data_IF_580812900737
#
_entry.id   IF_580812900737
#
_cell.length_a   1.000
_cell.length_b   1.000
_cell.length_c   1.000
_cell.angle_alpha   90.00
_cell.angle_beta   90.00
_cell.angle_gamma   90.00
#
_symmetry.space_group_name_H-M   'P 1'
#
loop_
_entity.id
_entity.type
_entity.pdbx_description
1 polymer ?
#
# COMPACT_ATOMS: atom_id res chain seq x y z
N UNK A 1 31.74 13.18 -15.56
CA UNK A 1 30.32 12.86 -15.10
C UNK A 1 29.46 11.59 -14.78
N UNK A 2 29.97 10.99 -13.41
CA UNK A 2 29.81 9.46 -12.58
C UNK A 2 28.64 9.68 -11.37
N UNK A 3 27.76 9.89 -12.01
CA UNK A 3 26.27 10.04 -11.21
C UNK A 3 25.79 8.69 -11.11
N UNK A 4 26.34 8.38 -10.08
CA UNK A 4 25.67 6.72 -9.50
C UNK A 4 24.44 6.67 -10.01
N UNK A 5 23.97 5.51 -10.75
CA UNK A 5 23.09 4.55 -11.26
C UNK A 5 21.72 5.21 -10.16
N UNK A 6 22.27 5.47 -8.90
CA UNK A 6 21.52 5.08 -7.61
C UNK A 6 20.68 6.79 -7.42
N UNK A 7 21.93 7.76 -8.28
CA UNK A 7 21.77 9.16 -7.88
C UNK A 7 20.73 9.28 -9.35
N UNK A 8 21.10 8.85 -10.49
CA UNK A 8 19.89 8.99 -11.25
C UNK A 8 19.05 8.75 -11.09
N UNK A 9 18.69 7.75 -10.85
CA UNK A 9 17.17 6.96 -10.37
C UNK A 9 16.33 7.77 -9.22
N UNK A 10 17.58 8.23 -8.24
CA UNK A 10 17.06 8.82 -7.23
C UNK A 10 16.39 10.46 -7.55
N UNK A 11 17.08 11.22 -8.74
CA UNK A 11 16.67 12.60 -8.78
C UNK A 11 15.67 12.38 -9.83
N UNK A 12 15.04 11.09 -10.13
CA UNK A 12 14.20 11.03 -11.05
C UNK A 12 12.52 11.64 -10.92
N UNK A 13 12.29 12.94 -11.62
CA UNK A 13 10.94 12.97 -11.33
C UNK A 13 9.76 12.47 -11.45
N UNK A 14 9.09 11.48 -10.65
CA UNK A 14 8.30 10.75 -10.52
C UNK A 14 6.63 11.13 -10.59
N UNK A 15 6.57 12.87 -10.25
CA UNK A 15 5.19 13.28 -11.46
C UNK A 15 5.59 13.14 -12.86
N UNK A 16 6.39 14.23 -13.29
CA UNK A 16 6.31 13.80 -15.04
C UNK A 16 6.79 12.08 -15.09
N UNK A 17 7.28 11.58 -14.71
CA UNK A 17 7.42 10.07 -14.91
C UNK A 17 5.88 9.01 -15.25
N UNK A 18 4.92 9.38 -14.09
CA UNK A 18 3.46 8.88 -13.55
C UNK A 18 2.64 9.88 -15.21
N UNK A 19 2.53 10.93 -15.59
CA UNK A 19 2.02 11.78 -16.38
C UNK A 19 1.97 11.29 -17.81
N UNK A 20 3.67 10.82 -17.70
CA UNK A 20 4.24 10.38 -19.23
C UNK A 20 4.20 9.07 -19.74
N UNK A 21 4.25 8.11 -18.93
CA UNK A 21 4.15 6.64 -18.75
C UNK A 21 2.11 6.14 -18.89
N UNK A 22 1.19 6.91 -18.21
CA UNK A 22 0.10 6.97 -18.10
C UNK A 22 -0.46 7.45 -19.35
N UNK A 23 0.31 8.62 -20.34
CA UNK A 23 -0.15 9.27 -21.31
C UNK A 23 0.15 7.99 -22.76
N UNK A 24 1.40 8.18 -22.71
CA UNK A 24 2.00 6.80 -23.63
C UNK A 24 1.21 5.75 -23.51
N UNK A 25 0.73 5.14 -22.30
CA UNK A 25 0.47 3.43 -21.85
C UNK A 25 -1.39 3.57 -22.96
N UNK A 26 -1.79 4.65 -22.48
CA UNK A 26 -3.36 5.10 -23.14
C UNK A 26 -3.15 5.01 -24.51
N UNK A 27 -2.42 5.93 -24.96
CA UNK A 27 -2.50 6.24 -26.36
C UNK A 27 -1.96 4.91 -27.29
N UNK A 28 -0.91 4.18 -26.26
CA UNK A 28 -0.77 2.60 -26.96
C UNK A 28 -1.74 1.83 -26.88
N UNK A 29 -2.38 1.32 -26.16
CA UNK A 29 -3.63 0.79 -25.79
C UNK A 29 -4.67 0.86 -26.59
N UNK A 30 -5.34 2.54 -27.00
CA UNK A 30 -6.13 2.97 -27.77
C UNK A 30 -5.12 2.58 -29.61
N UNK A 31 -4.11 2.32 -29.64
CA UNK A 31 -3.85 2.39 -30.95
C UNK A 31 -3.41 1.01 -31.40
N UNK A 32 -3.28 -0.04 -30.06
CA UNK A 32 -3.07 -1.70 -30.67
C UNK A 32 -4.80 -2.27 -30.50
N UNK A 33 -5.53 -1.53 -30.11
CA UNK A 33 -6.93 -1.83 -29.60
C UNK A 33 -7.60 -1.63 -31.06
N UNK A 34 -7.37 -0.47 -31.85
CA UNK A 34 -7.80 -0.11 -33.08
C UNK A 34 -7.15 -0.72 -34.33
N UNK A 35 -5.61 -1.07 -33.99
CA UNK A 35 -5.17 -2.03 -34.93
C UNK A 35 -5.28 -3.49 -35.40
N UNK A 36 -5.69 -3.92 -34.49
CA UNK A 36 -5.91 -5.28 -33.66
C UNK A 36 -7.58 -5.37 -34.32
N UNK A 37 -8.23 -4.07 -34.68
CA UNK A 37 -10.01 -4.36 -35.00
C UNK A 37 -10.87 -5.04 -33.66
N UNK A 38 -10.14 -4.59 -32.44
CA UNK A 38 -11.29 -5.30 -31.55
C UNK A 38 -12.41 -4.70 -30.89
N UNK A 39 -11.59 -3.04 -31.04
CA UNK A 39 -13.12 -2.21 -30.98
C UNK A 39 -13.12 -1.47 -32.11
N UNK A 40 -13.99 -0.48 -32.06
CA UNK A 40 -13.85 0.90 -32.94
C UNK A 40 -13.31 2.20 -32.23
N UNK A 41 -12.93 3.38 -32.65
CA UNK A 41 -12.43 4.42 -32.30
C UNK A 41 -13.42 4.86 -30.76
N UNK A 42 -14.04 4.46 -31.63
CA UNK A 42 -15.90 5.24 -30.85
C UNK A 42 -15.89 4.49 -29.42
N UNK A 43 -15.47 2.67 -29.36
CA UNK A 43 -16.26 1.63 -28.81
C UNK A 43 -14.86 2.04 -27.21
N UNK A 44 -13.71 2.76 -28.22
CA UNK A 44 -12.46 2.77 -27.60
C UNK A 44 -12.13 3.74 -26.38
N UNK A 45 -13.17 4.95 -27.25
CA UNK A 45 -12.86 6.08 -26.29
C UNK A 45 -14.02 6.26 -25.29
N UNK A 46 -15.24 5.41 -25.94
CA UNK A 46 -15.86 5.16 -24.23
C UNK A 46 -15.47 4.04 -23.24
N UNK A 47 -14.50 3.33 -23.55
CA UNK A 47 -14.22 2.58 -22.87
C UNK A 47 -13.05 3.35 -22.07
N UNK A 48 -12.13 4.78 -22.65
CA UNK A 48 -11.64 5.13 -21.89
C UNK A 48 -12.14 6.23 -20.56
N UNK A 49 -12.85 6.58 -21.19
CA UNK A 49 -13.90 7.72 -20.62
C UNK A 49 -15.09 6.81 -19.20
N UNK A 50 -15.01 5.79 -19.84
CA UNK A 50 -15.52 4.97 -18.32
C UNK A 50 -14.37 4.46 -17.23
N UNK A 51 -13.29 4.48 -17.72
CA UNK A 51 -11.74 4.18 -17.10
C UNK A 51 -11.63 5.21 -16.14
N UNK A 52 -11.85 6.68 -16.58
CA UNK A 52 -11.77 8.02 -16.33
C UNK A 52 -12.65 7.80 -15.11
N UNK A 53 -13.82 7.83 -15.15
CA UNK A 53 -15.12 7.77 -14.17
C UNK A 53 -15.23 6.70 -13.22
N UNK A 54 -14.64 5.78 -13.47
CA UNK A 54 -14.46 4.47 -12.25
C UNK A 54 -13.11 5.05 -10.82
N UNK A 55 -12.21 6.25 -11.55
CA UNK A 55 -11.24 7.45 -10.46
C UNK A 55 -11.90 8.16 -9.97
N UNK A 56 -13.28 8.81 -9.91
CA UNK A 56 -13.74 9.17 -9.12
C UNK A 56 -14.06 9.52 -8.09
N UNK A 57 -14.11 8.68 -7.47
CA UNK A 57 -14.00 8.05 -5.53
C UNK A 57 -13.46 8.66 -5.25
N UNK A 58 -12.19 8.13 -6.04
CA UNK A 58 -10.48 7.81 -5.48
C UNK A 58 -10.52 9.02 -5.17
N UNK A 59 -11.00 10.23 -6.11
CA UNK A 59 -10.36 11.72 -6.45
C UNK A 59 -11.25 12.20 -4.83
N UNK A 60 -12.46 12.09 -4.30
CA UNK A 60 -13.35 12.30 -3.27
C UNK A 60 -12.68 11.98 -2.24
N UNK A 61 -12.06 10.36 -2.56
CA UNK A 61 -11.59 10.23 -0.82
C UNK A 61 -10.25 11.25 -0.24
N UNK A 62 -9.18 11.46 -2.06
CA UNK A 62 -8.22 12.15 -1.44
C UNK A 62 -8.42 13.42 -0.93
N UNK A 63 -9.35 14.49 -1.66
CA UNK A 63 -9.62 15.43 -1.18
C UNK A 63 -10.65 15.69 0.26
N UNK A 64 -11.54 14.72 0.74
CA UNK A 64 -11.43 14.10 1.95
C UNK A 64 -10.10 14.17 3.13
N UNK A 65 -9.07 13.22 2.80
CA UNK A 65 -8.51 12.99 3.19
C UNK A 65 -7.19 14.21 3.61
N UNK A 66 -7.34 15.40 2.65
CA UNK A 66 -6.39 16.34 2.85
C UNK A 66 -7.51 17.62 4.15
N UNK A 67 -8.40 17.05 3.42
CA UNK A 67 -9.46 18.35 4.70
C UNK A 67 -9.36 17.76 6.10
N UNK A 68 -9.40 16.18 6.09
CA UNK A 68 -9.29 15.54 7.30
C UNK A 68 -7.91 16.07 8.18
N UNK A 69 -6.67 15.65 6.82
CA UNK A 69 -5.30 16.01 7.44
C UNK A 69 -5.43 17.65 8.04
N UNK A 70 -5.73 18.76 7.17
CA UNK A 70 -6.10 19.93 7.89
C UNK A 70 -6.47 19.92 9.26
N UNK A 71 -7.57 19.39 9.41
CA UNK A 71 -8.58 19.53 10.95
C UNK A 71 -7.49 18.95 11.77
N UNK A 72 -6.73 17.72 11.60
CA UNK A 72 -5.52 16.83 12.25
C UNK A 72 -4.79 17.95 12.75
N UNK A 73 -4.54 18.86 12.07
CA UNK A 73 -3.38 20.07 12.55
C UNK A 73 -3.79 20.62 12.85
N UNK A 74 -4.71 21.93 13.04
CA UNK A 74 -5.87 22.95 13.38
C UNK A 74 -5.50 22.03 15.28
N UNK A 75 -6.17 20.90 14.93
CA UNK A 75 -6.47 20.23 16.51
C UNK A 75 -5.45 19.87 17.14
N UNK A 76 -4.40 20.16 16.75
CA UNK A 76 -3.08 19.38 17.43
C UNK A 76 -3.55 17.58 17.82
N UNK A 77 -3.92 17.45 16.75
CA UNK A 77 -4.33 15.79 17.35
C UNK A 77 -2.57 14.85 17.43
N UNK A 78 -1.57 14.74 16.41
CA UNK A 78 -0.40 14.51 16.79
C UNK A 78 0.13 14.47 17.98
N UNK A 79 0.06 15.99 18.36
CA UNK A 79 0.23 16.63 19.86
C UNK A 79 -0.33 15.88 21.14
N UNK A 80 -1.12 15.42 21.06
CA UNK A 80 -2.34 15.31 21.48
C UNK A 80 -2.05 13.25 21.92
N UNK A 81 -2.01 12.63 20.75
CA UNK A 81 -1.47 10.89 20.48
C UNK A 81 -0.23 11.26 21.15
N UNK A 82 0.57 12.11 21.11
CA UNK A 82 2.36 11.60 21.51
C UNK A 82 2.14 11.97 22.69
N UNK A 83 1.28 13.05 23.52
CA UNK A 83 1.35 13.26 25.31
C UNK A 83 0.77 11.91 25.69
N UNK A 84 -0.42 11.27 25.48
CA UNK A 84 -0.94 10.16 26.05
C UNK A 84 -0.36 8.93 25.72
N UNK A 85 0.58 8.74 24.87
CA UNK A 85 1.12 7.43 24.17
C UNK A 85 2.74 7.25 24.47
N UNK A 86 3.31 8.40 24.53
CA UNK A 86 4.56 8.38 24.83
C UNK A 86 5.47 7.70 26.06
N UNK A 87 4.70 7.54 27.14
CA UNK A 87 5.10 6.43 28.20
C UNK A 87 5.47 4.95 27.38
N UNK A 88 4.09 4.74 27.16
CA UNK A 88 4.06 3.36 26.43
C UNK A 88 4.54 2.79 25.35
N UNK A 89 4.71 3.84 24.22
CA UNK A 89 4.71 3.53 22.98
C UNK A 89 5.94 4.13 22.36
N UNK A 90 7.29 3.08 22.21
CA UNK A 90 8.26 3.63 21.53
C UNK A 90 8.26 3.50 20.03
N UNK A 91 8.99 4.76 19.46
CA UNK A 91 8.94 4.84 18.24
C UNK A 91 9.55 3.30 17.51
N UNK A 92 10.32 2.39 18.32
CA UNK A 92 10.23 1.48 17.31
C UNK A 92 9.03 0.43 17.05
N UNK A 93 8.09 0.60 17.70
CA UNK A 93 6.94 -0.24 17.79
C UNK A 93 5.98 0.30 16.76
N UNK A 94 6.01 1.61 16.06
CA UNK A 94 5.01 2.31 15.60
C UNK A 94 4.58 1.46 14.50
N UNK A 95 6.03 1.11 13.50
CA UNK A 95 5.41 0.01 12.18
C UNK A 95 4.73 -0.63 12.29
N UNK A 96 5.19 -1.90 13.38
CA UNK A 96 4.37 -2.96 13.94
C UNK A 96 2.77 -2.51 14.09
N UNK A 97 2.75 -1.33 15.14
CA UNK A 97 1.31 -1.11 15.36
C UNK A 97 0.24 -0.76 14.52
N UNK A 98 1.00 0.19 13.78
CA UNK A 98 0.51 0.89 12.31
C UNK A 98 0.28 0.00 11.15
N UNK A 99 0.89 -1.29 10.94
CA UNK A 99 0.53 -1.97 9.99
C UNK A 99 -0.51 -3.08 10.61
N UNK A 100 -0.99 -3.41 11.62
CA UNK A 100 -2.06 -4.04 12.47
C UNK A 100 -3.12 -3.30 11.88
N UNK A 101 -3.09 -2.09 12.42
CA UNK A 101 -4.21 -1.30 12.62
C UNK A 101 -4.95 -1.04 11.18
N UNK A 102 -3.79 -0.72 10.40
CA UNK A 102 -4.14 -0.90 9.11
C UNK A 102 -4.84 -1.60 8.33
N UNK A 103 -4.50 -2.62 8.52
CA UNK A 103 -4.82 -4.28 8.51
C UNK A 103 -6.52 -4.29 8.39
N UNK A 104 -6.28 -4.31 9.87
CA UNK A 104 -7.82 -4.45 10.74
C UNK A 104 -8.60 -3.36 10.22
N UNK A 105 -8.48 -1.92 9.70
CA UNK A 105 -9.26 -1.49 9.20
C UNK A 105 -9.79 -1.48 7.84
N UNK A 106 -8.79 -1.81 7.34
CA UNK A 106 -9.03 -1.79 5.76
C UNK A 106 -9.92 -3.83 5.38
N UNK A 107 -9.46 -4.42 6.23
CA UNK A 107 -9.62 -5.51 6.34
C UNK A 107 -11.31 -5.71 6.85
N UNK A 108 -11.91 -4.78 7.64
CA UNK A 108 -13.12 -4.27 7.97
C UNK A 108 -14.12 -3.76 7.11
N UNK A 109 -13.61 -2.35 6.17
CA UNK A 109 -14.07 -1.81 5.37
C UNK A 109 -13.93 -2.22 4.26
N UNK A 110 -12.99 -3.83 3.66
CA UNK A 110 -12.78 -3.70 2.20
C UNK A 110 -12.24 -2.81 1.29
N UNK A 111 -11.74 -1.78 2.43
CA UNK A 111 -10.67 -0.53 1.29
C UNK A 111 -9.55 -0.26 1.49
N UNK A 112 -8.37 -0.63 0.85
CA UNK A 112 -7.34 0.53 0.88
C UNK A 112 -7.03 1.85 0.89
N UNK A 113 -7.85 2.22 -0.12
CA UNK A 113 -7.38 3.92 -0.46
C UNK A 113 -8.67 4.39 0.79
N UNK A 114 -9.35 4.03 1.15
CA UNK A 114 -10.04 4.97 2.42
C UNK A 114 -9.59 4.61 3.51
N UNK A 115 -8.21 3.53 3.96
CA UNK A 115 -7.67 3.12 5.32
C UNK A 115 -6.35 3.82 5.04
N UNK A 116 -6.23 4.17 3.79
CA UNK A 116 -5.07 5.18 3.76
C UNK A 116 -5.37 6.59 4.20
N UNK A 117 -6.55 6.80 3.34
CA UNK A 117 -7.00 8.26 3.42
C UNK A 117 -7.21 8.49 5.04
N UNK A 118 -7.67 7.75 5.77
CA UNK A 118 -7.42 8.12 7.47
C UNK A 118 -6.15 8.26 8.11
N UNK A 119 -5.19 7.07 7.33
CA UNK A 119 -4.19 6.89 8.87
C UNK A 119 -3.51 7.56 8.15
N UNK A 120 -2.98 7.89 6.95
CA UNK A 120 -1.99 9.14 6.52
C UNK A 120 -1.82 10.48 7.35
N UNK A 121 -3.18 11.23 7.31
CA UNK A 121 -3.33 12.26 7.59
C UNK A 121 -2.82 12.59 9.32
N UNK A 122 -3.16 11.15 10.12
CA UNK A 122 -2.97 10.91 11.59
C UNK A 122 -1.34 10.39 12.00
N UNK A 123 -1.35 9.63 11.43
CA UNK A 123 -0.05 8.72 11.88
C UNK A 123 1.22 9.00 11.28
N UNK A 124 1.24 9.62 10.21
CA UNK A 124 2.36 10.42 9.28
C UNK A 124 2.60 11.32 10.23
N UNK A 125 2.27 12.56 10.70
CA UNK A 125 2.17 13.49 11.47
C UNK A 125 2.20 13.51 13.02
N UNK A 126 1.98 12.34 13.43
CA UNK A 126 2.32 11.78 15.04
C UNK A 126 3.35 10.69 15.15
N UNK A 127 4.01 10.27 13.85
CA UNK A 127 5.60 9.75 13.81
C UNK A 127 6.62 10.55 13.83
N UNK A 128 6.26 11.81 13.03
CA UNK A 128 7.18 12.87 13.01
C UNK A 128 7.86 13.80 14.45
N UNK A 129 6.27 13.59 15.20
CA UNK A 129 6.63 14.34 16.45
C UNK A 129 7.02 13.35 17.39
N UNK A 130 6.20 12.29 17.36
CA UNK A 130 7.46 11.19 18.32
C UNK A 130 9.06 10.80 18.10
N UNK A 131 9.32 11.13 16.74
CA UNK A 131 10.61 10.45 16.26
C UNK A 131 11.54 12.00 16.73
N UNK A 132 11.02 13.55 17.10
CA UNK A 132 11.47 14.77 17.48
C UNK A 132 12.45 14.98 16.45
N UNK A 133 12.42 14.35 15.20
CA UNK A 133 13.46 14.90 13.72
C UNK A 133 13.02 15.95 12.66
N UNK A 134 13.73 16.53 12.67
CA UNK A 134 13.43 17.80 11.41
C UNK A 134 12.14 17.07 9.97
N UNK A 135 11.30 17.45 9.89
CA UNK A 135 10.56 16.87 8.99
C UNK A 135 11.45 16.68 7.20
N UNK A 136 12.44 17.54 6.79
CA UNK A 136 13.15 17.13 6.04
C UNK A 136 13.98 15.51 6.15
N UNK A 137 14.46 15.68 7.64
CA UNK A 137 15.86 14.28 7.72
C UNK A 137 14.46 12.98 7.73
N UNK A 138 13.44 13.82 8.67
CA UNK A 138 12.35 12.18 9.01
C UNK A 138 12.17 11.01 7.43
N UNK A 139 12.26 11.73 6.52
CA UNK A 139 12.22 11.18 5.13
C UNK A 139 12.34 9.99 5.06
N UNK A 140 13.82 9.88 5.86
CA UNK A 140 14.86 9.44 4.93
C UNK A 140 15.20 8.55 6.44
N UNK A 141 15.00 8.02 7.23
CA UNK A 141 14.83 7.74 8.87
C UNK A 141 13.69 6.39 8.27
N UNK A 142 14.87 5.39 8.31
CA UNK A 142 13.83 3.79 8.57
C UNK A 142 12.49 3.36 9.48
N UNK A 143 12.69 4.39 10.79
CA UNK A 143 11.04 3.81 11.52
C UNK A 143 10.66 4.74 10.68
N UNK A 144 10.31 6.11 10.18
CA UNK A 144 9.40 6.79 9.27
C UNK A 144 9.19 5.95 7.58
N UNK A 145 9.54 5.24 7.24
CA UNK A 145 9.65 4.68 6.07
C UNK A 145 9.14 3.38 6.20
N UNK A 146 9.68 3.11 7.37
CA UNK A 146 8.37 1.49 7.39
C UNK A 146 7.21 1.60 8.11
N UNK A 147 7.17 2.89 8.53
CA UNK A 147 5.86 3.07 8.89
C UNK A 147 4.94 3.62 8.37
N UNK A 148 4.80 4.15 7.35
CA UNK A 148 4.82 4.68 6.23
C UNK A 148 4.40 3.65 4.96
N UNK A 149 5.43 2.57 4.59
CA UNK A 149 5.20 1.24 4.22
C UNK A 149 4.28 0.43 4.99
N UNK A 150 3.94 0.09 6.10
CA UNK A 150 3.01 -0.10 7.03
C UNK A 150 1.99 0.34 6.75
N UNK A 151 1.47 1.32 6.78
CA UNK A 151 0.00 2.26 6.31
C UNK A 151 -0.27 1.40 5.21
N UNK A 152 0.77 1.08 3.86
CA UNK A 152 0.22 1.33 2.56
C UNK A 152 -0.07 -0.57 2.60
N UNK A 153 0.85 -1.35 2.84
CA UNK A 153 0.68 -2.45 2.83
C UNK A 153 -0.03 -3.23 4.09
N UNK A 154 -0.64 -2.63 5.11
CA UNK A 154 -1.50 -3.21 5.67
C UNK A 154 -2.70 -2.54 5.50
N UNK A 155 -3.10 -1.60 4.58
CA UNK A 155 -4.28 -1.14 3.85
C UNK A 155 -4.74 -2.32 2.72
N UNK A 156 -3.11 -2.37 1.91
CA UNK A 156 -3.57 -3.70 0.76
C UNK A 156 -3.94 -5.01 1.05
N UNK A 157 -3.38 -5.47 2.29
CA UNK A 157 -3.47 -6.75 2.79
C UNK A 157 -5.04 -6.64 3.23
N UNK A 158 -5.26 -5.92 3.63
CA UNK A 158 -6.74 -5.86 4.43
C UNK A 158 -7.90 -6.14 3.02
N UNK A 159 -7.80 -4.96 2.79
CA UNK A 159 -8.28 -5.22 1.32
C UNK A 159 -8.45 -6.62 0.35
N UNK A 160 -7.09 -7.15 0.18
CA UNK A 160 -7.07 -8.13 -0.54
C UNK A 160 -7.83 -9.16 0.05
N UNK A 161 -7.76 -9.53 1.19
CA UNK A 161 -8.60 -10.95 2.09
C UNK A 161 -10.01 -10.36 1.71
N UNK A 162 -10.77 -9.22 2.15
CA UNK A 162 -11.76 -9.05 2.98
C UNK A 162 -12.73 -9.09 1.90
N UNK A 163 -14.12 -10.21 2.50
CA UNK A 163 -14.74 -10.66 2.07
C UNK A 163 -15.61 -9.78 1.41
N UNK A 164 -15.47 -8.06 1.74
CA UNK A 164 -16.41 -7.30 0.99
C UNK A 164 -15.89 -6.22 0.64
N UNK A 165 -14.46 -6.66 -0.04
CA UNK A 165 -14.05 -5.46 -0.95
C UNK A 165 -14.11 -5.57 -2.37
N UNK A 166 -14.44 -4.18 -2.61
CA UNK A 166 -14.52 -4.30 -4.32
C UNK A 166 -13.18 -5.07 -5.42
N UNK A 167 -12.28 -5.06 -4.92
CA UNK A 167 -10.94 -5.35 -5.35
C UNK A 167 -11.26 -7.37 -5.53
N UNK A 168 -11.64 -7.58 -3.92
CA UNK A 168 -11.86 -9.44 -3.83
C UNK A 168 -13.33 -9.73 -4.55
N UNK A 169 -14.70 -8.95 -4.77
CA UNK A 169 -15.65 -9.07 -5.49
C UNK A 169 -15.26 -8.97 -7.35
N UNK A 170 -14.55 -8.03 -7.63
CA UNK A 170 -14.04 -7.51 -9.05
C UNK A 170 -13.20 -8.85 -9.43
N UNK A 171 -12.15 -9.30 -8.68
CA UNK A 171 -11.34 -10.50 -8.95
C UNK A 171 -12.26 -11.69 -8.74
N UNK A 172 -12.78 -12.08 -7.92
CA UNK A 172 -13.64 -13.37 -8.41
C UNK A 172 -14.85 -13.70 -9.35
N UNK A 173 -15.39 -12.57 -9.97
CA UNK A 173 -16.22 -12.32 -10.79
C UNK A 173 -15.40 -12.58 -12.30
N UNK A 174 -14.37 -11.93 -12.23
CA UNK A 174 -13.38 -11.97 -13.31
C UNK A 174 -12.79 -13.00 -13.48
N UNK A 175 -12.39 -14.07 -12.83
CA UNK A 175 -12.16 -15.56 -12.38
C UNK A 175 -13.33 -16.64 -13.17
N UNK A 176 -14.44 -16.23 -12.93
CA UNK A 176 -15.32 -16.77 -12.36
C UNK A 176 -15.29 -18.04 -11.41
N UNK A 177 -14.66 -17.62 -10.36
CA UNK A 177 -14.83 -18.20 -9.04
C UNK A 177 -15.87 -17.82 -8.34
N UNK A 178 -16.35 -18.50 -6.83
CA UNK A 178 -17.33 -18.62 -6.29
C UNK A 178 -16.37 -17.85 -5.24
N UNK A 179 -17.37 -16.76 -4.94
CA UNK A 179 -16.96 -15.79 -4.18
C UNK A 179 -16.29 -15.62 -2.70
N UNK A 180 -16.59 -17.00 -2.55
CA UNK A 180 -16.40 -17.21 -0.82
C UNK A 180 -15.06 -18.23 -1.18
N UNK A 181 -14.82 -18.98 -1.62
CA UNK A 181 -14.32 -20.26 -2.18
C UNK A 181 -12.79 -19.19 -3.03
N UNK A 182 -12.73 -17.96 -3.45
CA UNK A 182 -11.59 -17.30 -4.11
C UNK A 182 -10.94 -16.46 -2.36
N UNK A 183 -11.99 -16.04 -1.59
CA UNK A 183 -11.59 -15.48 -0.92
C UNK A 183 -11.16 -16.58 0.11
N UNK A 184 -11.21 -17.79 0.44
CA UNK A 184 -10.97 -18.65 1.44
C UNK A 184 -9.75 -18.99 0.74
N UNK A 185 -9.85 -19.23 0.10
CA UNK A 185 -8.27 -20.00 -1.12
C UNK A 185 -7.15 -18.77 -1.05
N UNK A 186 -7.51 -17.64 -1.23
CA UNK A 186 -6.20 -16.35 -0.75
C UNK A 186 -5.88 -16.00 0.66
N UNK A 187 -6.75 -16.27 1.70
CA UNK A 187 -6.76 -16.07 2.66
C UNK A 187 -5.25 -16.14 3.62
N UNK A 188 -5.29 -17.87 3.71
CA UNK A 188 -3.83 -18.46 3.89
C UNK A 188 -2.51 -17.70 3.54
N UNK A 189 -2.82 -17.24 2.32
CA UNK A 189 -1.33 -16.88 1.24
C UNK A 189 -1.15 -15.47 2.18
N UNK A 190 -2.57 -14.63 2.07
CA UNK A 190 -1.93 -13.20 2.49
C UNK A 190 -1.47 -13.08 3.68
N UNK A 191 -2.48 -13.85 4.66
CA UNK A 191 -2.27 -13.94 6.13
C UNK A 191 -0.69 -14.36 6.90
N UNK A 192 -0.05 -15.35 5.42
CA UNK A 192 1.02 -15.68 5.92
C UNK A 192 1.94 -15.21 5.37
N UNK A 193 2.05 -13.97 4.46
CA UNK A 193 2.72 -13.00 4.08
C UNK A 193 2.72 -12.18 5.20
N UNK A 194 1.30 -11.38 5.78
CA UNK A 194 1.20 -10.34 6.74
C UNK A 194 1.77 -10.65 7.89
N UNK A 195 2.15 -11.88 8.29
CA UNK A 195 2.61 -12.18 9.82
C UNK A 195 4.05 -12.43 9.39
N UNK A 196 4.59 -12.36 8.26
CA UNK A 196 5.76 -12.71 7.99
C UNK A 196 6.66 -10.88 7.94
N UNK A 197 5.72 -10.03 7.18
CA UNK A 197 6.24 -8.83 7.34
C UNK A 197 6.04 -7.96 8.50
N UNK A 198 4.86 -8.41 9.36
CA UNK A 198 4.64 -7.74 10.41
C UNK A 198 5.79 -8.34 11.49
N UNK A 199 6.63 -9.34 11.58
CA UNK A 199 7.10 -10.06 12.74
C UNK A 199 8.95 -9.58 12.18
N UNK A 200 9.30 -10.07 11.34
CA UNK A 200 10.89 -9.66 10.44
C UNK A 200 10.45 -8.32 9.83
N UNK A 201 9.66 -8.19 9.27
CA UNK A 201 10.26 -6.74 8.52
C UNK A 201 9.65 -5.45 9.42
N UNK A 202 8.64 -5.02 9.85
CA UNK A 202 8.44 -4.32 11.10
C UNK A 202 8.46 -4.39 12.18
N UNK A 203 8.81 -5.43 12.79
CA UNK A 203 9.37 -6.12 14.02
C UNK A 203 11.10 -5.77 13.93
N UNK A 204 11.68 -6.25 12.72
CA UNK A 204 12.85 -6.47 12.56
C UNK A 204 13.31 -4.73 12.65
N UNK A 205 12.77 -3.82 11.82
CA UNK A 205 13.29 -2.37 11.60
C UNK A 205 13.08 -1.98 12.98
N UNK A 206 12.53 -2.40 13.99
CA UNK A 206 12.10 -1.79 15.33
C UNK A 206 12.89 -2.42 16.17
N UNK A 207 13.31 -3.40 15.82
CA UNK A 207 14.80 -3.71 16.56
C UNK A 207 16.03 -3.54 16.04
N UNK A 208 16.33 -2.54 15.01
CA UNK A 208 17.60 -1.78 14.41
C UNK A 208 18.13 -2.98 14.05
N UNK A 209 17.44 -3.89 13.11
CA UNK A 209 18.30 -4.85 12.19
C UNK A 209 18.52 -4.23 10.97
N UNK A 210 20.09 -4.57 10.50
CA UNK A 210 20.28 -4.44 9.20
C UNK A 210 19.24 -4.40 8.13
N UNK A 211 19.08 -3.80 7.12
CA UNK A 211 17.89 -4.17 6.06
C UNK A 211 18.16 -5.19 5.25
N UNK A 212 19.21 -5.67 4.50
CA UNK A 212 19.78 -6.80 3.92
C UNK A 212 19.56 -8.00 4.48
N UNK A 213 19.51 -7.92 5.93
CA UNK A 213 18.99 -8.91 6.46
C UNK A 213 17.82 -9.46 6.52
N UNK A 214 16.98 -8.19 7.09
CA UNK A 214 15.48 -8.48 7.27
C UNK A 214 15.21 -9.01 5.81
N UNK A 215 15.68 -8.63 4.57
CA UNK A 215 14.82 -8.81 3.30
C UNK A 215 15.32 -10.25 2.94
N UNK A 216 16.18 -11.38 3.34
CA UNK A 216 16.87 -12.05 3.53
C UNK A 216 15.96 -12.99 3.81
N UNK A 217 16.21 -12.57 5.77
CA UNK A 217 15.33 -13.83 6.54
C UNK A 217 13.81 -13.88 5.78
N UNK A 218 13.26 -12.55 5.23
CA UNK A 218 11.96 -13.04 5.01
C UNK A 218 11.69 -13.28 3.36
N UNK A 219 12.89 -12.99 2.76
CA UNK A 219 12.32 -14.28 1.20
C UNK A 219 12.71 -15.77 1.77
N UNK A 220 13.25 -15.93 2.64
CA UNK A 220 13.79 -17.26 3.26
C UNK A 220 12.78 -18.19 3.83
N UNK A 221 11.53 -17.14 4.50
CA UNK A 221 10.71 -17.50 5.08
C UNK A 221 9.48 -17.86 4.15
N UNK A 222 9.42 -17.32 2.85
CA UNK A 222 8.16 -17.01 1.93
C UNK A 222 8.69 -18.49 0.96
N UNK A 223 9.82 -18.62 0.95
CA UNK A 223 10.50 -19.80 0.18
C UNK A 223 10.27 -20.88 0.99
N UNK A 224 10.79 -21.08 2.23
CA UNK A 224 10.83 -22.51 2.74
C UNK A 224 8.79 -22.18 3.25
N UNK A 225 7.93 -21.10 3.15
CA UNK A 225 6.71 -21.56 3.26
C UNK A 225 5.73 -22.07 2.02
N UNK A 226 6.61 -21.61 0.53
CA UNK A 226 5.99 -22.31 -0.51
C UNK A 226 6.22 -23.45 -0.66
N UNK A 227 7.57 -23.64 -0.27
CA UNK A 227 8.24 -25.31 -0.20
C UNK A 227 6.94 -26.56 0.69
N UNK A 228 6.74 -26.00 1.64
CA UNK A 228 6.05 -26.82 2.77
C UNK A 228 4.50 -26.74 2.48
N UNK A 229 3.87 -25.95 2.00
CA UNK A 229 2.73 -25.76 1.27
C UNK A 229 2.38 -25.85 -0.44
N UNK A 230 3.22 -25.60 -0.99
CA UNK A 230 3.32 -25.76 -2.46
C UNK A 230 2.48 -27.79 -2.53
N UNK A 231 1.81 -27.96 -3.36
CA UNK A 231 1.72 -29.65 -3.39
C UNK A 231 1.89 -29.18 -5.10
N UNK A 232 2.33 -29.87 -5.56
CA UNK A 232 2.45 -30.39 -7.27
C UNK A 232 1.38 -30.81 -7.91
N UNK A 233 1.03 -29.92 -8.41
CA UNK A 233 -0.42 -30.21 -9.49
C UNK A 233 0.28 -31.05 -10.27
N UNK A 234 -0.51 -32.35 -9.85
CA UNK A 234 -0.20 -33.25 -11.15
C UNK A 234 -0.66 -33.14 -11.95
N UNK A 235 -0.26 -33.25 -13.04
CA UNK A 235 -0.78 -32.94 -14.59
C UNK A 235 -1.13 -34.14 -15.46
#
# INVERSE_FOLDING_TARGET
>A
GSHSLREIIGEADPYATIIWSASVSGMAAILMTVMKRILTLNGVMEAWINGVRSMVMACVILVLAWTIGRICTDMKTAEFLVGISSEVLSPSLLPLITFLTAAAISFSTGSSWATMSILVPVVVPMTVQLMNIEANTVVHDPIFLSTFSAILSGSVFGDHCSPISDTTILSSTATCSDHIDHVRTQMPYSVSVAVIAMLVGYGGIGLNLSLPVILLVSILLLAVQFRFYAKPIDN
#
